data_IF_692097550173
#
_entry.id   IF_692097550173
#
_cell.length_a   1.000
_cell.length_b   1.000
_cell.length_c   1.000
_cell.angle_alpha   90.00
_cell.angle_beta   90.00
_cell.angle_gamma   90.00
#
_symmetry.space_group_name_H-M   'P 1'
#
loop_
_entity.id
_entity.type
_entity.pdbx_description
1 polymer ?
#
# COMPACT_ATOMS: atom_id res chain seq x y z
N UNK A 1 4.82 31.76 -8.89
CA UNK A 1 4.16 30.15 -8.53
C UNK A 1 3.84 29.59 -9.54
N UNK A 2 4.07 28.46 -10.04
CA UNK A 2 3.34 27.44 -10.99
C UNK A 2 3.80 25.66 -10.62
N UNK A 3 2.65 25.03 -11.28
CA UNK A 3 2.48 23.23 -10.68
C UNK A 3 3.94 23.02 -11.05
N UNK A 4 4.78 23.49 -11.81
CA UNK A 4 6.00 22.61 -11.65
C UNK A 4 7.17 23.00 -11.00
N UNK A 5 7.01 24.31 -10.25
CA UNK A 5 8.11 24.56 -9.02
C UNK A 5 7.35 23.57 -8.14
N UNK A 6 5.49 23.60 -7.65
CA UNK A 6 4.98 22.90 -6.34
C UNK A 6 5.83 21.48 -6.34
N UNK A 7 5.82 20.70 -7.79
CA UNK A 7 5.76 19.77 -7.74
C UNK A 7 7.12 18.65 -7.54
N UNK A 8 8.07 20.24 -8.15
CA UNK A 8 9.28 19.80 -7.70
C UNK A 8 9.89 20.17 -6.29
N UNK A 9 9.18 21.11 -5.80
CA UNK A 9 9.38 21.10 -4.14
C UNK A 9 8.65 19.76 -3.04
N UNK A 10 7.25 19.52 -3.74
CA UNK A 10 6.92 18.20 -2.91
C UNK A 10 7.84 16.66 -3.14
N UNK A 11 8.24 16.63 -4.31
CA UNK A 11 9.38 15.39 -4.91
C UNK A 11 10.61 15.33 -3.80
N UNK A 12 11.20 16.94 -3.75
CA UNK A 12 12.68 17.24 -3.04
C UNK A 12 12.48 16.71 -1.06
N UNK A 13 10.99 17.20 -0.62
CA UNK A 13 11.08 16.34 0.42
C UNK A 13 11.02 15.01 0.41
N UNK A 14 10.29 14.11 0.01
CA UNK A 14 10.30 12.67 -0.68
C UNK A 14 11.66 12.51 -0.51
N UNK A 15 12.64 12.78 -1.78
CA UNK A 15 13.88 12.38 -1.92
C UNK A 15 15.09 12.59 -1.12
N UNK A 16 15.11 14.30 -0.36
CA UNK A 16 15.52 14.51 -0.08
C UNK A 16 16.79 14.48 -0.71
N UNK A 17 17.18 14.69 -1.72
CA UNK A 17 18.21 14.69 -2.80
C UNK A 17 17.77 15.19 -4.46
N UNK A 18 18.33 16.36 -4.50
CA UNK A 18 17.87 17.20 -5.63
C UNK A 18 18.37 16.41 -7.34
N UNK A 19 19.43 15.27 -7.03
CA UNK A 19 19.76 14.43 -8.32
C UNK A 19 19.11 13.80 -8.93
N UNK A 20 18.14 12.90 -7.39
CA UNK A 20 17.26 11.80 -7.61
C UNK A 20 16.25 12.81 -7.60
N UNK A 21 15.80 13.70 -7.70
CA UNK A 21 14.67 14.62 -7.76
C UNK A 21 14.53 14.69 -9.56
N UNK A 22 16.14 15.41 -10.17
CA UNK A 22 15.81 15.56 -11.38
C UNK A 22 15.85 14.17 -12.23
N UNK A 23 16.61 13.26 -11.75
CA UNK A 23 15.87 11.99 -12.59
C UNK A 23 14.54 11.34 -12.92
N UNK A 24 13.94 11.81 -11.46
CA UNK A 24 12.50 11.19 -11.25
C UNK A 24 11.25 12.53 -12.03
N UNK A 25 11.61 13.30 -12.12
CA UNK A 25 11.34 14.08 -12.65
C UNK A 25 11.26 14.86 -14.42
N UNK A 26 12.63 14.36 -15.03
CA UNK A 26 13.48 13.93 -16.16
C UNK A 26 13.60 15.63 -16.33
N UNK A 27 14.68 15.74 -15.42
CA UNK A 27 14.92 17.42 -15.56
C UNK A 27 16.53 17.57 -14.99
N UNK A 28 17.34 18.35 -15.52
CA UNK A 28 18.73 18.26 -15.21
C UNK A 28 18.69 18.93 -13.16
N UNK A 29 19.56 18.60 -12.41
CA UNK A 29 20.10 18.96 -10.67
C UNK A 29 19.93 20.39 -10.96
N UNK A 30 20.55 21.43 -11.51
CA UNK A 30 20.44 22.74 -11.70
C UNK A 30 19.29 23.09 -12.02
N UNK A 31 18.50 22.49 -13.07
CA UNK A 31 17.00 22.71 -13.24
C UNK A 31 16.36 22.51 -11.91
N UNK A 32 16.51 21.68 -11.46
CA UNK A 32 15.36 21.38 -10.02
C UNK A 32 16.35 22.37 -8.89
N UNK A 33 17.11 22.92 -8.91
CA UNK A 33 17.63 24.12 -7.82
C UNK A 33 17.64 24.97 -7.83
N UNK A 34 17.13 25.47 -9.51
CA UNK A 34 16.78 26.73 -9.71
C UNK A 34 14.94 26.73 -9.57
N UNK A 35 14.40 25.58 -9.71
CA UNK A 35 12.99 25.57 -9.30
C UNK A 35 12.67 25.72 -7.83
N UNK A 36 13.33 25.53 -7.07
CA UNK A 36 13.60 25.71 -5.81
C UNK A 36 13.66 27.52 -5.61
N UNK A 37 14.52 27.46 -6.26
CA UNK A 37 14.91 28.94 -5.72
C UNK A 37 14.11 30.18 -6.00
N UNK A 38 13.59 29.76 -6.93
CA UNK A 38 12.37 30.49 -7.45
C UNK A 38 10.89 30.63 -6.72
N UNK A 39 10.92 29.60 -6.24
CA UNK A 39 9.24 29.00 -5.68
C UNK A 39 9.80 29.89 -3.70
N UNK A 40 10.98 29.91 -3.64
CA UNK A 40 11.62 30.20 -2.36
C UNK A 40 11.32 31.78 -2.23
N UNK A 41 12.03 32.43 -3.24
CA UNK A 41 11.87 33.78 -3.49
C UNK A 41 10.61 34.73 -3.73
N UNK A 42 9.85 33.67 -4.61
CA UNK A 42 8.65 34.21 -4.61
C UNK A 42 7.43 33.73 -2.90
N UNK A 43 7.74 33.07 -2.98
CA UNK A 43 7.20 33.02 -1.15
C UNK A 43 7.99 33.80 -0.11
N UNK A 44 9.06 34.28 -0.74
CA UNK A 44 10.00 35.10 0.22
C UNK A 44 10.27 34.40 1.84
N UNK A 45 10.88 33.05 1.39
CA UNK A 45 10.82 32.09 2.93
C UNK A 45 11.90 31.25 2.29
N UNK A 46 12.55 30.66 2.90
CA UNK A 46 13.31 29.26 2.88
C UNK A 46 12.78 28.21 2.98
N UNK A 47 12.43 27.08 2.63
CA UNK A 47 11.49 25.92 2.27
C UNK A 47 12.84 24.52 2.85
N UNK A 48 13.81 24.92 2.71
CA UNK A 48 15.25 24.13 2.89
C UNK A 48 16.08 24.53 3.53
N UNK A 49 16.55 24.22 4.63
CA UNK A 49 17.91 24.11 5.22
C UNK A 49 19.12 23.35 5.10
N UNK A 50 20.30 24.09 4.36
CA UNK A 50 21.45 22.77 4.23
C UNK A 50 22.01 22.06 5.98
N UNK A 51 22.02 21.13 6.19
CA UNK A 51 22.24 20.45 7.60
C UNK A 51 23.89 20.40 7.27
N UNK A 52 24.36 20.07 8.12
CA UNK A 52 25.94 19.82 8.21
C UNK A 52 26.24 18.88 7.67
N UNK A 53 25.46 18.03 7.34
CA UNK A 53 25.74 16.60 6.82
C UNK A 53 25.23 16.35 5.50
N UNK A 54 25.03 17.69 4.35
CA UNK A 54 25.25 17.77 3.40
C UNK A 54 23.42 17.05 3.00
N UNK A 55 22.28 16.74 3.79
CA UNK A 55 21.15 16.58 3.58
C UNK A 55 20.22 17.57 3.65
N UNK A 56 19.78 17.43 2.66
CA UNK A 56 18.44 18.46 2.51
C UNK A 56 17.26 17.95 3.66
N UNK A 57 17.06 19.31 4.56
CA UNK A 57 16.27 19.10 5.76
C UNK A 57 15.10 20.21 5.39
N UNK A 58 13.44 20.36 5.78
CA UNK A 58 13.03 21.05 5.58
C UNK A 58 13.07 22.17 6.64
N UNK A 59 13.05 23.42 6.19
CA UNK A 59 12.80 24.34 7.34
C UNK A 59 11.15 24.60 7.97
N UNK A 60 11.26 25.13 9.11
CA UNK A 60 9.55 25.19 9.92
C UNK A 60 8.76 25.84 8.80
N UNK A 61 8.68 26.93 8.26
CA UNK A 61 8.60 27.74 7.28
C UNK A 61 7.80 26.26 5.97
N UNK A 62 9.11 25.45 5.52
CA UNK A 62 9.16 24.45 4.49
C UNK A 62 8.02 23.13 4.92
N UNK A 63 8.07 22.85 5.92
CA UNK A 63 6.76 22.14 7.05
C UNK A 63 5.43 22.42 6.36
N UNK A 64 5.26 23.87 6.95
CA UNK A 64 4.04 24.65 6.45
C UNK A 64 3.79 24.39 5.34
N UNK A 65 4.18 24.67 3.87
CA UNK A 65 4.03 25.02 2.70
C UNK A 65 3.96 23.44 2.51
N UNK A 66 4.30 22.26 2.41
CA UNK A 66 4.55 21.41 2.49
C UNK A 66 3.36 20.43 2.79
N UNK A 67 2.83 21.19 3.97
CA UNK A 67 1.14 20.34 4.21
C UNK A 67 0.09 21.54 3.84
N UNK A 68 0.58 22.32 3.15
CA UNK A 68 -0.73 23.33 2.64
C UNK A 68 -0.27 22.65 1.07
N UNK A 69 0.73 22.71 0.49
CA UNK A 69 0.27 22.16 -0.96
C UNK A 69 0.19 20.56 -1.19
N UNK A 70 0.45 19.54 -0.25
CA UNK A 70 0.12 18.29 -0.18
C UNK A 70 -1.70 18.43 -0.16
N UNK A 71 -1.94 18.99 0.85
CA UNK A 71 -3.30 19.31 0.83
C UNK A 71 -4.56 20.00 0.15
N UNK A 72 -3.77 21.19 -0.95
CA UNK A 72 -4.22 21.76 -2.27
C UNK A 72 -4.17 20.46 -3.49
N UNK A 73 -2.75 19.90 -3.90
CA UNK A 73 -3.10 18.55 -4.37
C UNK A 73 -4.18 17.82 -4.40
N UNK A 74 -4.76 17.59 -3.13
CA UNK A 74 -5.33 16.50 -2.65
C UNK A 74 -7.05 16.59 -3.00
N UNK A 75 -6.91 18.32 -2.99
CA UNK A 75 -8.29 18.96 -3.23
C UNK A 75 -8.22 19.36 -4.82
N UNK A 76 -7.33 19.54 -5.35
CA UNK A 76 -7.32 19.61 -6.58
C UNK A 76 -7.69 18.61 -7.11
N UNK A 77 -7.34 17.28 -6.94
CA UNK A 77 -7.66 16.11 -7.91
C UNK A 77 -9.32 15.72 -7.52
N UNK A 78 -9.45 15.98 -6.02
CA UNK A 78 -10.74 15.61 -5.66
C UNK A 78 -11.66 16.47 -6.40
N UNK A 79 -11.15 17.67 -6.75
CA UNK A 79 -12.48 18.67 -7.64
C UNK A 79 -12.43 17.81 -8.73
N UNK A 80 -11.06 17.94 -9.72
CA UNK A 80 -11.05 17.47 -10.60
C UNK A 80 -11.97 16.15 -11.30
N UNK A 81 -11.99 15.00 -10.48
CA UNK A 81 -12.66 14.08 -10.29
C UNK A 81 -14.47 14.09 -10.02
N UNK A 82 -14.50 15.46 -9.28
CA UNK A 82 -16.11 15.62 -9.43
C UNK A 82 -16.65 16.21 -10.57
N UNK A 83 -15.37 16.87 -10.84
CA UNK A 83 -15.84 17.33 -12.28
C UNK A 83 -16.13 16.38 -13.42
N UNK A 84 -15.09 15.13 -13.59
CA UNK A 84 -15.25 14.02 -14.43
C UNK A 84 -16.46 13.18 -13.62
N UNK A 85 -16.99 13.04 -13.03
CA UNK A 85 -18.74 12.31 -12.16
C UNK A 85 -19.34 13.17 -12.70
N UNK A 86 -19.74 14.48 -12.61
CA UNK A 86 -20.91 15.13 -13.39
C UNK A 86 -20.78 15.32 -14.86
N UNK A 87 -19.50 14.81 -15.62
CA UNK A 87 -19.65 14.64 -16.89
C UNK A 87 -20.08 13.36 -17.06
N UNK A 88 -19.65 12.15 -16.50
CA UNK A 88 -20.01 10.74 -16.10
C UNK A 88 -21.74 10.53 -15.75
N UNK A 89 -22.40 11.56 -14.89
CA UNK A 89 -23.95 11.05 -14.54
C UNK A 89 -24.77 10.56 -16.02
N UNK A 90 -24.18 11.02 -16.90
CA UNK A 90 -24.68 11.48 -18.43
C UNK A 90 -24.01 9.98 -19.16
N UNK A 91 -23.14 9.25 -18.20
CA UNK A 91 -22.99 7.90 -19.25
C UNK A 91 -23.01 6.71 -18.46
N UNK A 92 -23.74 5.69 -18.46
CA UNK A 92 -23.85 4.33 -17.97
C UNK A 92 -22.68 4.16 -17.12
N UNK A 93 -23.05 3.63 -15.40
CA UNK A 93 -22.32 3.32 -14.56
C UNK A 93 -21.60 1.80 -14.97
N UNK A 94 -20.75 1.23 -15.70
CA UNK A 94 -20.68 -0.07 -16.55
C UNK A 94 -19.34 -0.54 -15.82
N UNK A 95 -18.16 0.53 -15.30
CA UNK A 95 -17.23 -0.23 -14.54
C UNK A 95 -16.76 -0.23 -12.99
N UNK A 96 -16.73 -0.99 -12.51
CA UNK A 96 -15.89 -0.78 -11.16
C UNK A 96 -14.29 -1.02 -11.10
N UNK A 97 -13.73 -0.04 -10.74
CA UNK A 97 -12.33 0.03 -10.74
C UNK A 97 -12.04 -0.64 -9.33
N UNK A 98 -11.64 -1.83 -9.25
CA UNK A 98 -11.17 -2.89 -8.41
C UNK A 98 -9.78 -3.09 -8.26
N UNK A 99 -9.15 -2.17 -6.78
CA UNK A 99 -7.54 -2.49 -6.85
C UNK A 99 -7.46 -3.34 -5.41
N UNK A 100 -5.90 -3.98 -5.65
CA UNK A 100 -5.19 -4.86 -4.10
C UNK A 100 -3.81 -5.14 -4.44
N UNK A 101 -3.43 -5.54 -3.09
CA UNK A 101 -1.85 -5.34 -2.64
C UNK A 101 -1.59 -6.81 -3.35
N UNK A 102 -0.47 -6.06 -4.46
CA UNK A 102 0.54 -6.88 -4.86
C UNK A 102 0.81 -7.67 -4.56
N UNK A 103 0.92 -9.24 -4.89
CA UNK A 103 2.24 -10.81 -4.48
C UNK A 103 0.44 -11.06 -3.70
N UNK A 104 -0.92 -10.72 -3.83
CA UNK A 104 -1.78 -11.64 -3.03
C UNK A 104 -2.05 -12.58 -4.04
N UNK A 105 -2.89 -14.06 -3.75
CA UNK A 105 -3.40 -14.64 -4.64
C UNK A 105 -5.04 -14.37 -4.33
N UNK A 106 -5.56 -13.94 -5.34
CA UNK A 106 -7.50 -13.46 -5.50
C UNK A 106 -8.18 -15.09 -5.83
N UNK A 107 -7.16 -15.90 -6.32
CA UNK A 107 -7.96 -16.36 -6.98
C UNK A 107 -9.34 -17.31 -6.29
N UNK A 108 -9.24 -17.07 -4.84
CA UNK A 108 -10.32 -17.67 -3.71
C UNK A 108 -11.49 -16.53 -3.56
N UNK A 109 -11.05 -15.11 -3.81
CA UNK A 109 -11.94 -14.27 -3.59
C UNK A 109 -12.40 -13.69 -5.09
N UNK A 110 -11.84 -13.45 -5.96
CA UNK A 110 -12.23 -12.72 -7.22
C UNK A 110 -13.65 -13.58 -7.91
N UNK A 111 -13.50 -14.58 -8.32
CA UNK A 111 -14.64 -15.61 -9.23
C UNK A 111 -15.88 -15.13 -8.09
N UNK A 112 -16.05 -15.59 -6.43
CA UNK A 112 -16.98 -15.04 -5.66
C UNK A 112 -17.80 -13.64 -5.45
N UNK A 113 -17.19 -12.93 -5.92
CA UNK A 113 -17.28 -11.39 -6.03
C UNK A 113 -17.62 -10.90 -7.54
N UNK A 114 -17.24 -11.40 -8.16
CA UNK A 114 -17.69 -11.58 -9.21
C UNK A 114 -19.07 -12.34 -9.79
N UNK A 115 -19.31 -13.60 -9.04
CA UNK A 115 -20.97 -14.09 -9.27
C UNK A 115 -21.72 -13.11 -8.58
N UNK A 116 -21.10 -13.03 -7.09
CA UNK A 116 -22.16 -11.81 -6.57
C UNK A 116 -22.57 -10.53 -7.30
N UNK A 117 -21.67 -9.96 -7.64
CA UNK A 117 -21.94 -8.98 -8.83
C UNK A 117 -22.70 -8.86 -10.16
N UNK A 118 -22.55 -10.27 -10.58
CA UNK A 118 -23.13 -10.46 -12.03
C UNK A 118 -24.89 -10.70 -11.87
N UNK A 119 -24.93 -11.44 -10.34
CA UNK A 119 -26.03 -11.88 -10.36
C UNK A 119 -27.14 -10.52 -9.88
N UNK A 120 -26.38 -9.40 -9.41
CA UNK A 120 -27.02 -8.35 -9.32
C UNK A 120 -26.65 -7.52 -10.43
N UNK A 121 -26.00 -7.13 -11.11
CA UNK A 121 -25.33 -5.81 -11.45
C UNK A 121 -24.57 -7.04 -13.07
N UNK A 122 -25.42 -7.59 -14.08
CA UNK A 122 -25.17 -8.19 -15.00
C UNK A 122 -24.60 -7.04 -15.75
N UNK A 123 -24.60 -5.92 -16.00
CA UNK A 123 -23.87 -5.07 -17.07
C UNK A 123 -22.37 -4.03 -16.30
N UNK A 124 -22.02 -4.66 -15.12
CA UNK A 124 -21.29 -3.89 -14.98
C UNK A 124 -19.70 -4.71 -14.87
N UNK A 125 -19.03 -3.90 -15.57
CA UNK A 125 -17.76 -4.81 -16.12
C UNK A 125 -16.36 -4.02 -14.43
N UNK A 126 -15.65 -5.20 -14.03
CA UNK A 126 -14.46 -4.74 -13.15
C UNK A 126 -12.99 -5.49 -13.47
N UNK A 127 -12.82 -4.13 -13.65
CA UNK A 127 -11.43 -3.37 -13.57
C UNK A 127 -10.37 -4.19 -12.57
N UNK A 128 -9.43 -5.03 -12.77
CA UNK A 128 -8.72 -5.43 -11.48
C UNK A 128 -7.39 -5.16 -11.70
N UNK A 129 -6.79 -4.57 -10.68
CA UNK A 129 -5.07 -3.70 -10.67
C UNK A 129 -4.73 -4.35 -9.63
N UNK A 130 -3.21 -4.42 -9.41
CA UNK A 130 -2.63 -5.00 -8.07
C UNK A 130 -1.31 -3.97 -8.10
N UNK A 131 -1.32 -3.25 -6.54
CA UNK A 131 -0.44 -2.33 -6.62
C UNK A 131 0.00 -2.06 -5.31
N UNK A 132 1.35 -1.46 -4.72
CA UNK A 132 1.64 -1.73 -3.09
C UNK A 132 0.46 -0.81 -2.55
N UNK A 133 1.15 -1.29 -1.27
CA UNK A 133 -0.41 -0.47 -0.37
C UNK A 133 -0.16 1.11 -0.43
N UNK A 134 0.96 2.05 -0.82
CA UNK A 134 0.57 3.15 -0.69
C UNK A 134 -0.10 3.67 -1.75
N UNK A 135 0.49 3.07 -2.96
CA UNK A 135 -0.15 3.60 -4.36
C UNK A 135 -1.28 2.87 -4.54
N UNK A 136 -2.70 1.73 -3.67
CA UNK A 136 -3.87 1.96 -3.78
C UNK A 136 -4.26 2.88 -2.83
N UNK A 137 -4.01 3.45 -1.97
CA UNK A 137 -4.79 4.81 -1.45
C UNK A 137 -4.64 6.50 -1.98
N UNK A 138 -3.60 6.27 -2.99
CA UNK A 138 -3.33 7.43 -3.92
C UNK A 138 -4.42 7.29 -4.64
N UNK A 139 -4.59 5.82 -5.33
CA UNK A 139 -5.40 5.52 -6.91
C UNK A 139 -7.08 5.78 -6.04
N UNK A 140 -7.08 5.33 -5.08
CA UNK A 140 -8.55 5.15 -4.59
C UNK A 140 -8.86 6.89 -4.03
N UNK A 141 -7.84 7.72 -3.20
CA UNK A 141 -7.61 9.35 -3.45
C UNK A 141 -8.50 9.67 -4.63
N UNK A 142 -7.72 9.76 -5.34
CA UNK A 142 -7.46 10.36 -7.11
C UNK A 142 -8.79 10.07 -7.33
N UNK A 143 -9.32 9.02 -6.92
CA UNK A 143 -10.48 8.48 -7.98
C UNK A 143 -10.23 7.31 -9.26
N UNK A 144 -9.24 7.15 -9.11
CA UNK A 144 -8.45 6.23 -10.09
C UNK A 144 -9.16 4.84 -10.10
N UNK A 145 -9.42 4.29 -8.22
CA UNK A 145 -10.07 3.28 -8.23
C UNK A 145 -11.18 3.61 -7.30
N UNK A 146 -12.12 2.58 -7.19
CA UNK A 146 -13.25 2.65 -6.56
C UNK A 146 -13.43 2.25 -5.40
N UNK A 147 -12.31 0.90 -5.07
CA UNK A 147 -12.01 -0.12 -3.91
C UNK A 147 -11.49 -0.73 -4.13
N UNK A 148 -10.68 -1.13 -2.80
CA UNK A 148 -9.66 -1.66 -2.74
C UNK A 148 -9.60 -2.85 -1.66
N UNK A 149 -8.96 -3.59 -2.22
CA UNK A 149 -9.11 -4.31 -1.03
C UNK A 149 -7.49 -4.67 -0.39
N UNK A 150 -7.24 -4.41 1.01
CA UNK A 150 -5.83 -4.27 1.86
C UNK A 150 -5.83 -4.06 2.81
N UNK A 151 -4.48 -4.78 3.58
CA UNK A 151 -4.39 -4.63 5.46
C UNK A 151 -4.98 -2.91 5.74
N UNK A 152 -5.53 -3.50 7.41
CA UNK A 152 -5.56 -2.51 8.28
C UNK A 152 -4.70 -1.87 8.57
N UNK A 153 -3.38 -0.87 8.44
CA UNK A 153 -2.65 -0.46 8.99
C UNK A 153 -3.21 0.28 9.98
N UNK A 154 -2.52 0.81 11.28
CA UNK A 154 -2.99 2.06 12.25
C UNK A 154 -2.88 2.88 12.18
N UNK A 155 -1.56 3.28 11.59
CA UNK A 155 -1.18 4.57 10.60
C UNK A 155 -2.01 5.20 10.02
N UNK A 156 -2.72 4.44 9.04
CA UNK A 156 -3.90 5.42 8.29
C UNK A 156 -5.41 5.41 8.88
N UNK A 157 -5.39 5.01 10.01
CA UNK A 157 -6.61 5.27 10.40
C UNK A 157 -6.88 7.35 11.09
N UNK A 158 -5.96 8.32 10.58
CA UNK A 158 -5.76 9.31 10.55
C UNK A 158 -5.92 9.71 9.54
N UNK A 159 -6.09 9.25 8.15
CA UNK A 159 -6.31 9.71 7.25
C UNK A 159 -7.76 9.47 6.57
N UNK A 160 -8.48 8.70 6.86
CA UNK A 160 -9.39 7.96 6.76
C UNK A 160 -11.18 8.89 6.81
N UNK A 161 -10.90 10.02 7.27
CA UNK A 161 -12.48 10.52 7.25
C UNK A 161 -13.30 10.59 6.38
N UNK A 162 -12.66 10.37 4.93
CA UNK A 162 -13.21 10.34 3.59
C UNK A 162 -13.74 8.85 3.12
N UNK A 163 -13.49 8.25 3.41
CA UNK A 163 -13.25 6.93 3.66
C UNK A 163 -14.29 6.07 3.81
N UNK A 164 -14.73 4.93 3.94
CA UNK A 164 -15.66 4.24 4.36
C UNK A 164 -14.91 2.88 4.13
N UNK A 165 -14.64 2.13 5.47
CA UNK A 165 -13.46 0.98 6.02
C UNK A 165 -14.11 0.00 6.24
N UNK A 166 -14.16 -1.12 5.73
CA UNK A 166 -15.41 -2.51 6.19
C UNK A 166 -13.70 -3.74 6.55
N UNK A 167 -13.76 -4.33 7.67
CA UNK A 167 -13.24 -5.54 7.52
C UNK A 167 -14.23 -6.63 7.20
N UNK A 168 -13.18 -6.98 6.31
CA UNK A 168 -13.25 -8.80 5.39
C UNK A 168 -13.54 -9.64 6.19
N UNK A 169 -12.08 -9.95 7.12
CA UNK A 169 -11.80 -11.17 7.17
C UNK A 169 -10.24 -10.68 8.13
N UNK A 170 -10.03 -12.03 8.92
CA UNK A 170 -8.60 -12.05 9.42
C UNK A 170 -8.05 -13.15 8.87
N UNK A 171 -6.72 -12.66 8.51
CA UNK A 171 -5.91 -13.73 7.41
C UNK A 171 -4.77 -13.74 8.65
N UNK A 172 -4.59 -15.27 8.75
CA UNK A 172 -3.40 -15.28 9.39
C UNK A 172 -1.68 -15.29 8.46
N UNK A 173 -0.72 -15.37 9.32
CA UNK A 173 0.45 -14.78 8.82
C UNK A 173 1.48 -16.14 8.85
N UNK A 174 2.36 -16.23 8.40
CA UNK A 174 3.23 -17.25 8.19
C UNK A 174 4.90 -16.85 7.91
N UNK A 175 5.44 -17.51 8.67
CA UNK A 175 6.88 -17.23 7.87
C UNK A 175 7.36 -18.12 6.81
N UNK A 176 7.53 -17.51 5.59
CA UNK A 176 8.31 -18.60 4.86
C UNK A 176 9.47 -18.69 4.61
N UNK A 177 10.02 -19.44 3.99
CA UNK A 177 11.29 -19.74 4.00
C UNK A 177 12.07 -20.63 2.53
N UNK A 178 13.10 -20.85 2.20
CA UNK A 178 13.64 -21.58 1.48
C UNK A 178 13.71 -23.04 1.76
N UNK A 179 12.91 -24.11 0.92
CA UNK A 179 13.41 -25.70 1.46
C UNK A 179 14.43 -25.75 1.76
N UNK A 180 16.04 -25.38 1.18
CA UNK A 180 17.03 -25.42 1.51
C UNK A 180 17.29 -25.05 2.85
N UNK A 181 16.58 -24.23 3.37
CA UNK A 181 16.66 -24.23 4.90
C UNK A 181 16.47 -25.00 5.96
N UNK A 182 16.09 -25.98 5.34
CA UNK A 182 15.74 -27.38 6.09
C UNK A 182 14.07 -27.45 6.73
N UNK A 183 13.79 -28.07 7.60
CA UNK A 183 12.40 -28.44 8.18
C UNK A 183 12.40 -27.30 9.96
N UNK A 184 11.45 -26.24 9.46
CA UNK A 184 11.30 -25.62 10.38
C UNK A 184 9.69 -25.61 10.83
N UNK A 185 9.97 -25.81 11.90
CA UNK A 185 8.47 -25.86 13.03
C UNK A 185 7.82 -24.58 14.00
N UNK A 186 8.52 -23.98 14.37
CA UNK A 186 8.23 -22.87 15.22
C UNK A 186 8.79 -21.62 14.85
N UNK A 187 8.51 -20.43 15.04
CA UNK A 187 9.55 -19.67 14.93
C UNK A 187 10.81 -19.37 15.92
N UNK A 188 10.90 -20.00 16.83
CA UNK A 188 12.31 -19.75 17.63
C UNK A 188 13.52 -20.54 16.42
N UNK A 189 12.90 -21.59 15.46
CA UNK A 189 13.88 -21.96 14.54
C UNK A 189 14.81 -20.87 13.35
N UNK A 190 13.89 -20.16 13.58
CA UNK A 190 14.61 -18.67 12.54
C UNK A 190 15.50 -17.44 13.52
N UNK A 191 16.20 -17.52 14.67
CA UNK A 191 17.03 -16.79 15.05
C UNK A 191 17.86 -16.38 14.72
N UNK A 192 18.45 -17.13 13.84
CA UNK A 192 19.63 -17.00 12.65
C UNK A 192 19.38 -16.79 11.41
N UNK A 193 18.20 -16.88 11.38
CA UNK A 193 17.71 -15.87 9.69
C UNK A 193 17.75 -14.66 9.69
N UNK A 194 18.07 -14.17 8.25
CA UNK A 194 18.08 -12.74 7.95
C UNK A 194 16.25 -12.55 7.62
N UNK A 195 15.62 -11.98 8.22
CA UNK A 195 14.06 -11.85 7.60
C UNK A 195 14.36 -10.54 6.65
N UNK A 196 13.41 -10.35 5.50
CA UNK A 196 13.30 -9.57 4.66
C UNK A 196 12.28 -8.82 4.53
N UNK A 197 12.38 -7.58 4.70
CA UNK A 197 10.96 -6.47 4.95
C UNK A 197 10.83 -5.69 3.50
N UNK A 198 9.67 -6.19 2.77
CA UNK A 198 9.48 -5.52 1.13
C UNK A 198 8.86 -3.79 1.75
N UNK A 199 9.35 -2.92 0.80
CA UNK A 199 9.12 -1.52 0.78
C UNK A 199 7.59 -1.72 0.05
N UNK A 200 6.59 -2.42 -0.11
CA UNK A 200 5.54 -2.76 -0.78
C UNK A 200 4.53 -2.19 -0.03
N UNK A 201 4.85 -2.55 1.89
CA UNK A 201 4.15 -2.45 2.45
C UNK A 201 4.98 -1.10 3.46
N UNK A 202 4.51 -0.53 4.91
CA UNK A 202 5.06 -0.11 5.94
C UNK A 202 5.46 -0.53 6.52
N UNK A 203 7.21 -0.32 6.43
CA UNK A 203 8.39 -0.76 6.97
C UNK A 203 8.87 -0.82 8.13
N UNK A 204 7.77 0.42 9.06
CA UNK A 204 7.89 0.24 10.34
C UNK A 204 7.12 -0.80 11.34
N UNK A 205 5.80 -0.91 10.34
CA UNK A 205 5.12 -1.94 10.92
C UNK A 205 5.51 -2.90 10.45
N UNK A 206 5.92 -3.57 9.69
CA UNK A 206 6.15 -4.86 9.26
C UNK A 206 7.30 -4.87 9.79
N UNK A 207 8.21 -4.25 10.46
CA UNK A 207 9.39 -4.30 11.28
C UNK A 207 9.16 -4.64 12.99
N UNK A 208 7.79 -3.76 13.23
CA UNK A 208 7.43 -3.69 15.11
C UNK A 208 6.64 -5.34 15.09
N UNK A 209 5.84 -5.88 14.29
CA UNK A 209 5.12 -6.64 13.70
C UNK A 209 6.21 -8.07 14.38
N UNK A 210 7.22 -8.42 13.44
CA UNK A 210 8.38 -9.13 13.46
C UNK A 210 9.12 -9.06 14.57
N UNK A 211 9.33 -8.16 15.11
CA UNK A 211 10.05 -7.94 16.76
C UNK A 211 9.08 -8.18 17.30
N UNK A 212 7.99 -7.76 17.65
CA UNK A 212 6.64 -8.33 18.58
C UNK A 212 6.47 -10.21 18.28
N UNK A 213 6.55 -10.45 17.36
CA UNK A 213 6.71 -11.96 17.24
C UNK A 213 7.70 -12.78 17.78
N UNK A 214 9.09 -12.30 17.04
CA UNK A 214 10.05 -12.68 17.56
C UNK A 214 10.73 -12.15 19.49
N UNK A 215 10.34 -11.37 19.81
CA UNK A 215 10.13 -11.21 21.56
C UNK A 215 9.18 -12.41 21.87
N UNK A 216 8.21 -12.96 22.24
CA UNK A 216 7.88 -14.36 22.20
C UNK A 216 8.58 -15.08 22.17
N UNK A 217 9.39 -15.34 21.42
CA UNK A 217 10.20 -16.73 21.35
C UNK A 217 11.98 -15.98 22.04
N UNK A 218 11.80 -14.95 22.52
CA UNK A 218 13.09 -14.40 23.20
C UNK A 218 14.55 -14.28 22.47
N UNK A 219 14.20 -13.94 20.95
CA UNK A 219 15.25 -13.60 20.16
C UNK A 219 14.95 -12.32 19.62
N UNK A 220 16.05 -11.33 18.92
CA UNK A 220 15.93 -10.26 18.15
C UNK A 220 15.95 -10.88 16.50
N UNK A 221 14.98 -10.51 16.05
CA UNK A 221 15.68 -10.35 13.98
C UNK A 221 16.60 -9.52 13.73
N UNK A 222 17.48 -10.09 12.72
CA UNK A 222 18.15 -9.59 11.92
C UNK A 222 16.86 -9.23 10.77
N UNK A 223 17.53 -7.63 10.01
CA UNK A 223 16.06 -7.68 9.08
C UNK A 223 16.86 -7.10 7.98
N UNK A 224 16.37 -6.84 6.76
CA UNK A 224 16.66 -6.30 5.67
C UNK A 224 15.61 -5.75 5.35
N UNK A 225 15.45 -4.42 4.61
CA UNK A 225 14.45 -3.89 3.73
C UNK A 225 14.96 -4.04 2.03
N UNK A 226 14.13 -4.20 1.36
CA UNK A 226 14.05 -4.25 0.06
C UNK A 226 13.36 -3.18 -0.67
N UNK A 227 13.43 -3.33 -2.13
CA UNK A 227 12.54 -2.54 -2.59
C UNK A 227 10.93 -2.35 -2.91
N UNK A 228 10.65 -4.05 -3.11
CA UNK A 228 9.80 -4.78 -3.05
C UNK A 228 9.54 -6.12 -2.94
N UNK A 229 8.18 -6.69 -2.99
CA UNK A 229 7.57 -8.12 -2.90
C UNK A 229 8.68 -8.85 -3.68
N UNK A 230 8.48 -8.20 -5.21
CA UNK A 230 9.83 -9.41 -6.00
C UNK A 230 11.14 -9.30 -6.21
N UNK A 231 11.43 -8.15 -5.68
CA UNK A 231 13.13 -8.46 -5.26
C UNK A 231 13.32 -9.06 -3.77
N UNK A 232 12.04 -9.37 -2.99
CA UNK A 232 12.41 -10.09 -1.56
C UNK A 232 12.29 -11.58 -2.13
N UNK A 233 11.49 -11.98 -2.58
CA UNK A 233 11.53 -13.18 -3.49
C UNK A 233 12.59 -13.77 -3.83
N UNK A 234 13.35 -12.88 -4.58
CA UNK A 234 14.51 -13.19 -5.46
C UNK A 234 16.10 -13.40 -5.08
N UNK A 235 15.79 -12.83 -4.08
CA UNK A 235 16.68 -12.80 -2.50
C UNK A 235 16.24 -14.31 -1.53
N UNK A 236 15.49 -14.77 -1.52
CA UNK A 236 15.03 -15.72 -0.27
C UNK A 236 15.29 -16.96 -1.37
N UNK A 237 16.65 -17.06 -2.41
CA UNK A 237 16.59 -18.30 -2.48
C UNK A 237 17.62 -18.86 -1.75
N UNK A 238 18.07 -17.94 -0.23
CA UNK A 238 19.42 -17.98 0.27
C UNK A 238 19.14 -18.75 1.75
N UNK A 239 19.46 -19.70 1.66
CA UNK A 239 19.81 -21.00 2.91
C UNK A 239 18.86 -20.32 4.86
N UNK A 240 19.87 -18.76 4.31
CA UNK A 240 19.42 -18.36 5.85
C UNK A 240 18.39 -17.51 5.91
N UNK A 241 17.50 -17.15 4.99
CA UNK A 241 16.53 -16.09 4.55
C UNK A 241 15.35 -16.38 5.11
N UNK A 242 14.24 -15.60 5.59
CA UNK A 242 12.83 -15.79 5.94
C UNK A 242 12.07 -14.32 5.49
N UNK A 243 11.19 -14.66 5.88
CA UNK A 243 9.62 -13.49 5.47
C UNK A 243 8.35 -13.56 6.49
N UNK A 244 7.97 -12.59 7.02
CA UNK A 244 6.45 -13.05 7.76
C UNK A 244 5.53 -12.15 6.25
N UNK A 245 4.76 -13.17 5.87
CA UNK A 245 3.56 -12.98 5.02
C UNK A 245 1.96 -13.44 5.37
N UNK A 246 0.83 -12.48 4.73
CA UNK A 246 -0.21 -13.02 5.31
C UNK A 246 -0.69 -14.22 4.44
N UNK A 247 -1.50 -15.40 4.27
CA UNK A 247 -1.84 -16.74 3.76
C UNK A 247 -2.20 -16.30 2.57
N UNK A 248 -2.67 -15.09 2.11
CA UNK A 248 -2.92 -14.91 0.95
C UNK A 248 -1.97 -14.42 -0.21
N UNK A 249 -1.01 -14.26 0.04
CA UNK A 249 0.66 -14.36 -0.70
C UNK A 249 1.19 -15.23 -1.60
N UNK A 250 0.97 -15.08 -2.79
CA UNK A 250 1.47 -16.33 -3.60
C UNK A 250 2.01 -16.86 -3.63
N UNK A 251 3.64 -16.63 -2.92
CA UNK A 251 4.89 -17.59 -2.99
C UNK A 251 4.30 -18.47 -1.82
N UNK A 252 3.14 -18.55 -0.65
CA UNK A 252 2.78 -19.79 -0.13
C UNK A 252 3.10 -20.96 -0.77
N UNK A 253 2.38 -20.61 -1.45
CA UNK A 253 1.74 -21.41 -2.90
C UNK A 253 3.10 -22.13 -3.62
N UNK A 254 4.28 -21.49 -3.64
CA UNK A 254 5.27 -22.13 -4.71
C UNK A 254 5.58 -23.11 -3.89
N UNK A 255 6.72 -24.10 -4.99
CA UNK A 255 6.86 -25.11 -4.19
C UNK A 255 8.35 -25.10 -4.11
N UNK A 256 9.29 -23.86 -4.24
CA UNK A 256 10.42 -23.64 -3.87
C UNK A 256 10.81 -22.99 -2.38
N UNK A 257 9.36 -22.84 -1.87
CA UNK A 257 9.00 -22.35 -0.18
C UNK A 257 8.60 -23.11 0.56
N UNK A 258 8.93 -23.17 2.04
CA UNK A 258 7.84 -23.83 2.93
C UNK A 258 7.18 -22.73 4.27
N UNK A 259 6.12 -22.93 4.32
CA UNK A 259 6.17 -22.11 5.48
C UNK A 259 5.49 -22.40 6.99
N UNK A 260 5.67 -21.66 7.83
CA UNK A 260 5.31 -21.96 9.45
C UNK A 260 4.60 -21.01 10.03
N UNK A 261 3.02 -21.74 9.46
CA UNK A 261 2.37 -20.60 10.18
C UNK A 261 2.24 -20.28 11.76
N UNK A 262 1.84 -18.57 11.67
CA UNK A 262 2.02 -17.81 12.85
C UNK A 262 0.62 -18.08 13.76
N UNK A 263 0.67 -18.18 14.85
CA UNK A 263 -0.88 -17.07 15.52
C UNK A 263 -1.45 -16.10 15.42
N UNK A 264 -0.22 -14.94 14.87
CA UNK A 264 -0.92 -14.08 14.28
C UNK A 264 -1.75 -13.92 13.40
N UNK A 265 -2.12 -12.93 12.56
CA UNK A 265 -3.24 -12.46 12.26
C UNK A 265 -3.55 -10.78 11.25
N UNK A 266 -3.74 -10.75 10.43
CA UNK A 266 -3.66 -9.40 9.97
C UNK A 266 -5.47 -9.16 9.62
N UNK A 267 -5.71 -8.15 10.19
CA UNK A 267 -7.14 -7.89 9.38
C UNK A 267 -7.16 -7.60 8.10
N UNK A 268 -8.12 -7.85 7.11
CA UNK A 268 -7.81 -7.43 5.88
C UNK A 268 -9.04 -6.59 5.74
N UNK A 269 -9.09 -5.58 4.78
CA UNK A 269 -10.04 -4.56 4.43
C UNK A 269 -10.68 -4.16 3.35
N UNK A 270 -11.59 -3.79 3.07
CA UNK A 270 -12.28 -3.10 1.67
C UNK A 270 -12.27 -1.96 2.28
N UNK A 271 -11.79 -0.72 1.33
CA UNK A 271 -11.79 0.64 1.48
C UNK A 271 -12.90 1.08 0.04
N UNK A 272 -13.39 2.38 0.34
CA UNK A 272 -13.75 3.17 -0.67
C UNK A 272 -14.07 4.65 -0.08
N UNK A 273 -14.44 5.35 -1.43
CA UNK A 273 -14.70 7.06 -0.65
C UNK A 273 -15.94 6.86 -0.20
N UNK A 274 -16.44 7.18 0.45
CA UNK A 274 -17.54 7.56 1.06
C UNK A 274 -18.93 8.19 0.07
N UNK A 275 -18.34 9.31 -1.10
CA UNK A 275 -18.78 9.81 -2.01
C UNK A 275 -18.49 9.11 -3.37
N UNK A 276 -18.27 7.87 -3.94
CA UNK A 276 -18.12 7.14 -4.69
C UNK A 276 -19.28 7.05 -5.67
N UNK A 277 -19.48 6.82 -6.88
CA UNK A 277 -20.60 6.53 -7.93
C UNK A 277 -21.05 5.06 -7.67
N UNK A 278 -20.51 4.12 -7.24
CA UNK A 278 -20.46 2.71 -6.56
C UNK A 278 -20.47 2.57 -5.33
N UNK A 279 -20.89 3.47 -4.33
CA UNK A 279 -20.87 3.27 -3.12
C UNK A 279 -22.03 2.40 -2.58
N UNK A 280 -23.09 2.32 -3.05
CA UNK A 280 -24.23 1.50 -3.07
C UNK A 280 -23.70 0.01 -3.30
N UNK A 281 -23.50 -0.41 -4.60
CA UNK A 281 -22.74 -1.66 -5.13
C UNK A 281 -21.65 -1.94 -4.39
N UNK A 282 -20.41 -1.23 -4.06
CA UNK A 282 -19.30 -1.80 -2.77
C UNK A 282 -20.34 -2.32 -1.54
N UNK A 283 -21.07 -1.77 -1.05
CA UNK A 283 -22.03 -1.88 0.26
C UNK A 283 -22.48 -3.27 0.35
N UNK A 284 -23.88 -3.23 -0.56
CA UNK A 284 -24.31 -4.19 -0.64
C UNK A 284 -23.06 -5.72 -1.38
N UNK A 285 -22.28 -5.28 -2.13
CA UNK A 285 -21.04 -6.50 -2.27
C UNK A 285 -20.34 -6.77 -0.78
N UNK A 286 -19.85 -6.25 -0.34
CA UNK A 286 -19.81 -5.83 1.20
C UNK A 286 -20.46 -7.16 1.79
N UNK A 287 -21.95 -6.96 2.28
CA UNK A 287 -22.50 -7.30 2.78
C UNK A 287 -23.14 -8.96 2.36
N UNK A 288 -23.27 -8.98 0.87
CA UNK A 288 -23.04 -10.64 0.16
C UNK A 288 -21.76 -11.46 0.36
N UNK A 289 -20.75 -10.92 0.39
CA UNK A 289 -19.51 -11.81 0.70
C UNK A 289 -19.68 -11.65 2.23
N UNK A 290 -19.67 -10.84 3.12
CA UNK A 290 -20.19 -11.22 4.86
C UNK A 290 -20.66 -11.92 5.25
N UNK A 291 -21.65 -12.50 4.63
CA UNK A 291 -23.06 -13.32 4.52
C UNK A 291 -22.54 -14.64 4.02
N UNK A 292 -21.73 -14.52 2.55
CA UNK A 292 -21.67 -15.88 2.40
C UNK A 292 -20.17 -16.44 2.73
N UNK A 293 -19.23 -15.73 3.56
CA UNK A 293 -18.09 -16.22 3.49
C UNK A 293 -17.63 -16.15 4.77
N UNK A 294 -18.05 -15.56 5.80
CA UNK A 294 -17.96 -14.76 7.14
C UNK A 294 -16.94 -15.74 7.69
N UNK A 295 -17.44 -17.48 7.77
CA UNK A 295 -17.22 -18.89 8.02
C UNK A 295 -16.51 -19.99 7.04
N UNK A 296 -16.58 -19.37 5.35
CA UNK A 296 -16.00 -19.94 4.59
C UNK A 296 -14.64 -19.14 4.21
N UNK A 297 -14.31 -18.31 3.99
CA UNK A 297 -12.91 -17.74 4.47
C UNK A 297 -12.10 -18.45 5.29
N UNK A 298 -13.15 -19.22 6.31
CA UNK A 298 -12.02 -19.57 7.69
C UNK A 298 -11.38 -20.88 7.33
N UNK A 299 -12.37 -21.32 6.41
CA UNK A 299 -12.30 -23.14 6.08
C UNK A 299 -11.59 -23.01 4.36
N UNK A 300 -11.15 -21.86 3.75
CA UNK A 300 -10.23 -22.19 2.62
C UNK A 300 -8.61 -21.70 3.20
N UNK A 301 -8.42 -21.21 4.39
CA UNK A 301 -7.30 -20.97 4.94
C UNK A 301 -7.08 -22.53 5.53
N UNK A 302 -8.11 -23.07 6.37
CA UNK A 302 -7.75 -24.68 6.85
C UNK A 302 -7.28 -25.58 6.10
N UNK A 303 -7.32 -25.55 4.73
CA UNK A 303 -7.01 -26.72 3.58
C UNK A 303 -5.72 -26.19 3.28
#
# INVERSE_FOLDING_TARGET
>A
MNDRQIACFLEAVKERNFTKVAEKLYLTQPGVSRMIATLEKELNTKLFARSAHKTLELTESGKLYYEMFEKCRREFEETKRKSELIQRENTDITTLKFGYVRGWSITGFYPLMLDALQEEFPYLNVDLESHSYERLYDLLYSGNLDFILTMNFPEMEKLHSDLEVMEICQVPQAVIYPKEFGTKKDMADFQDAVFYLSADAPVEYSRANLEQICAQKEFIPRTKVVPNHATLLSLMDREDSAAIMDLWCQPIYDKKFKYVRLEASVPIVGAFRKNCAHAKIIRMLYETLAERYGEEVMIIIRK
#
